data_IF_874110471286
#
_entry.id   IF_874110471286
#
_cell.length_a   1.000
_cell.length_b   1.000
_cell.length_c   1.000
_cell.angle_alpha   90.00
_cell.angle_beta   90.00
_cell.angle_gamma   90.00
#
_symmetry.space_group_name_H-M   'P 1'
#
loop_
_entity.id
_entity.type
_entity.pdbx_description
1 polymer ?
#
# COMPACT_ATOMS: atom_id res chain seq x y z
N UNK A 1 4.40 4.61 -18.58
CA UNK A 1 3.56 4.49 -18.01
C UNK A 1 3.88 4.21 -16.44
N UNK A 2 4.51 3.85 -15.36
CA UNK A 2 4.76 4.51 -14.08
C UNK A 2 4.67 5.99 -13.81
N UNK A 3 5.51 6.59 -14.56
CA UNK A 3 5.06 8.55 -14.71
C UNK A 3 3.87 8.98 -14.52
N UNK A 4 3.13 8.27 -15.39
CA UNK A 4 1.72 8.85 -14.88
C UNK A 4 0.74 8.51 -13.95
N UNK A 5 0.83 6.91 -13.92
CA UNK A 5 0.19 6.75 -12.25
C UNK A 5 0.79 7.11 -10.97
N UNK A 6 2.01 7.47 -11.14
CA UNK A 6 2.52 8.03 -9.94
C UNK A 6 2.00 9.65 -9.97
N UNK A 7 1.85 10.34 -11.19
CA UNK A 7 1.10 11.76 -11.01
C UNK A 7 -0.23 11.76 -11.06
N UNK A 8 -1.11 10.67 -11.60
CA UNK A 8 -2.61 10.19 -10.63
C UNK A 8 -2.45 10.03 -8.98
N UNK A 9 -1.56 8.88 -8.36
CA UNK A 9 -1.80 8.96 -6.91
C UNK A 9 -1.65 9.98 -6.87
N UNK A 10 -0.44 11.40 -7.18
CA UNK A 10 -0.56 12.23 -6.09
C UNK A 10 -1.56 13.35 -6.54
N UNK A 11 -2.07 13.31 -7.69
CA UNK A 11 -3.12 13.91 -7.30
C UNK A 11 -4.67 13.56 -6.36
N UNK A 12 -4.22 12.44 -6.07
CA UNK A 12 -5.26 11.68 -5.06
C UNK A 12 -4.95 11.29 -3.69
N UNK A 13 -3.81 12.27 -3.49
CA UNK A 13 -3.44 11.75 -1.93
C UNK A 13 -4.41 12.67 -1.39
N UNK A 14 -5.40 12.07 -0.31
CA UNK A 14 -5.86 12.29 0.23
C UNK A 14 -5.62 12.60 2.46
N UNK A 15 -5.69 13.48 2.61
CA UNK A 15 -5.57 13.72 4.08
C UNK A 15 -6.21 13.04 5.07
N UNK A 16 -5.78 11.89 6.04
CA UNK A 16 -6.44 11.38 6.78
C UNK A 16 -6.11 11.15 8.10
N UNK A 17 -7.05 11.68 9.20
CA UNK A 17 -6.51 11.64 10.30
C UNK A 17 -5.22 12.67 10.83
N UNK A 18 -4.50 13.54 9.66
CA UNK A 18 -3.24 14.44 9.36
C UNK A 18 -2.49 13.37 9.10
N UNK A 19 -2.84 12.46 8.24
CA UNK A 19 -1.62 11.35 7.58
C UNK A 19 -1.79 11.24 6.17
N UNK A 20 -1.28 11.43 5.12
CA UNK A 20 -1.52 11.31 3.69
C UNK A 20 -1.41 10.23 3.04
N UNK A 21 -2.42 9.94 2.81
CA UNK A 21 -2.99 8.71 1.99
C UNK A 21 -2.52 8.78 0.42
N UNK A 22 -1.95 7.77 -0.12
CA UNK A 22 -1.71 7.33 -1.51
C UNK A 22 -2.30 6.03 -1.71
N UNK A 23 -3.49 6.07 -2.24
CA UNK A 23 -3.89 4.29 -2.64
C UNK A 23 -3.84 4.08 -4.58
N UNK A 24 -3.48 3.25 -4.45
CA UNK A 24 -3.72 2.45 -5.71
C UNK A 24 -4.62 0.72 -5.92
N UNK A 25 -4.98 0.61 -6.69
CA UNK A 25 -5.64 -0.75 -7.49
C UNK A 25 -5.76 -0.08 -9.33
N UNK A 26 -4.98 -1.32 -9.34
CA UNK A 26 -4.55 -1.64 -10.56
C UNK A 26 -3.68 -2.97 -10.92
N UNK A 27 -3.87 -3.38 -12.13
CA UNK A 27 -3.09 -5.01 -12.69
C UNK A 27 -2.06 -4.11 -12.55
N UNK A 28 -1.26 -4.47 -12.13
CA UNK A 28 0.39 -4.16 -12.15
C UNK A 28 1.50 -4.84 -11.14
N UNK A 29 3.01 -5.25 -11.62
CA UNK A 29 3.67 -6.34 -11.48
C UNK A 29 4.10 -5.34 -10.14
N UNK A 30 4.63 -6.36 -9.42
CA UNK A 30 4.87 -5.99 -8.01
C UNK A 30 6.61 -5.16 -7.92
N UNK A 31 7.23 -5.25 -9.01
CA UNK A 31 8.57 -4.19 -8.79
C UNK A 31 7.85 -2.96 -9.11
N UNK A 32 6.79 -3.01 -10.44
CA UNK A 32 6.26 -1.45 -10.58
C UNK A 32 6.06 -0.85 -9.38
N UNK A 33 5.08 -1.47 -8.29
CA UNK A 33 4.80 -0.85 -7.23
C UNK A 33 5.59 -0.55 -6.40
N UNK A 34 6.91 -1.59 -6.04
CA UNK A 34 7.60 -1.13 -5.54
C UNK A 34 8.47 0.75 -5.65
N UNK A 35 8.76 0.22 -6.94
CA UNK A 35 9.10 1.56 -7.89
C UNK A 35 8.82 3.00 -7.46
N UNK A 36 6.91 3.00 -7.37
CA UNK A 36 6.26 3.62 -7.02
C UNK A 36 6.62 4.18 -5.61
N UNK A 37 6.41 3.07 -4.59
CA UNK A 37 5.98 3.38 -3.39
C UNK A 37 7.64 3.93 -2.92
N UNK A 38 8.81 3.73 -2.87
CA UNK A 38 9.65 4.44 -2.80
C UNK A 38 10.05 5.53 -3.35
N UNK A 39 9.68 6.32 -4.55
CA UNK A 39 9.53 6.87 -5.20
C UNK A 39 8.77 8.39 -4.18
N UNK A 40 7.36 7.97 -4.12
CA UNK A 40 6.51 8.80 -3.26
C UNK A 40 7.08 9.00 -1.95
N UNK A 41 7.36 8.09 -1.10
CA UNK A 41 7.98 8.00 0.61
C UNK A 41 8.83 9.44 0.05
N UNK A 42 10.05 9.48 -0.53
CA UNK A 42 10.96 10.53 -1.22
C UNK A 42 10.54 11.66 -1.41
N UNK A 43 9.32 12.06 -2.25
CA UNK A 43 8.61 12.84 -3.33
C UNK A 43 7.46 13.43 -1.69
N UNK A 44 7.12 12.58 -1.18
CA UNK A 44 5.78 13.17 -0.30
C UNK A 44 6.45 13.45 1.24
N UNK A 45 7.13 13.03 1.56
CA UNK A 45 7.66 12.69 2.97
C UNK A 45 7.31 11.97 4.35
N UNK A 46 7.76 11.82 5.44
CA UNK A 46 7.86 11.28 6.19
C UNK A 46 6.61 10.86 7.08
N UNK A 47 5.46 11.77 6.10
CA UNK A 47 3.92 11.12 6.75
C UNK A 47 2.81 10.61 5.64
N UNK A 48 3.05 9.95 5.28
CA UNK A 48 2.64 9.50 3.96
C UNK A 48 2.71 7.92 4.35
N UNK A 49 1.69 7.51 4.23
CA UNK A 49 1.09 6.20 4.31
C UNK A 49 0.82 5.55 2.60
N UNK A 50 1.61 4.99 1.77
CA UNK A 50 1.06 4.16 0.46
C UNK A 50 0.26 2.98 0.59
N UNK A 51 -0.41 3.01 0.21
CA UNK A 51 -0.88 1.59 -0.18
C UNK A 51 -1.17 0.81 -1.51
N UNK A 52 -1.21 0.02 -1.66
CA UNK A 52 -1.46 -0.64 -3.18
C UNK A 52 -1.85 -2.37 -3.36
N UNK A 53 -3.07 -1.83 -3.72
CA UNK A 53 -3.95 -3.65 -4.12
C UNK A 53 -3.70 -3.71 -5.47
N UNK A 54 -2.73 -4.70 -5.71
CA UNK A 54 -2.52 -5.11 -7.42
C UNK A 54 -2.74 -6.10 -7.94
N UNK A 55 -3.16 -6.48 -8.89
CA UNK A 55 -2.96 -8.04 -9.50
C UNK A 55 -2.04 -7.84 -10.79
N UNK A 56 -1.41 -9.31 -10.52
CA UNK A 56 -0.52 -9.43 -11.57
C UNK A 56 -0.80 -11.09 -11.97
N UNK A 57 -1.07 -11.30 -13.32
CA UNK A 57 -1.20 -12.74 -13.80
C UNK A 57 -1.84 -13.67 -12.97
N UNK A 58 -3.29 -13.13 -12.80
CA UNK A 58 -4.29 -13.91 -11.70
C UNK A 58 -3.69 -14.09 -10.17
N UNK A 59 -2.77 -13.33 -9.41
CA UNK A 59 -2.32 -13.38 -8.26
C UNK A 59 -2.48 -11.53 -7.60
N UNK A 60 -3.17 -11.65 -6.88
CA UNK A 60 -3.43 -10.61 -5.56
C UNK A 60 -2.42 -10.09 -5.04
N UNK A 61 -1.72 -9.47 -4.74
CA UNK A 61 -0.86 -8.42 -4.04
C UNK A 61 -1.39 -7.35 -3.59
N UNK A 62 -0.80 -6.83 -1.86
CA UNK A 62 -1.03 -6.14 -1.03
C UNK A 62 0.18 -5.28 -1.04
N UNK A 63 0.51 -4.11 -0.86
CA UNK A 63 2.01 -3.29 -0.32
C UNK A 63 1.50 -2.59 0.02
N UNK A 64 2.53 -2.06 1.07
CA UNK A 64 2.04 -1.04 2.10
C UNK A 64 3.84 -0.22 2.37
N UNK A 65 3.52 0.98 2.47
CA UNK A 65 4.65 1.52 2.60
C UNK A 65 4.60 2.78 3.87
N UNK A 66 5.23 2.87 5.06
CA UNK A 66 5.02 4.17 5.51
C UNK A 66 5.75 4.91 5.64
N UNK A 67 6.04 5.72 5.87
CA UNK A 67 7.58 7.43 6.29
C UNK A 67 7.78 7.21 7.28
N UNK A 68 8.85 7.61 7.83
CA UNK A 68 9.59 7.56 8.93
C UNK A 68 8.62 7.98 10.17
N UNK A 69 8.10 8.75 10.45
CA UNK A 69 7.15 9.61 11.40
C UNK A 69 6.38 8.66 11.73
N UNK A 70 5.42 7.82 10.46
CA UNK A 70 4.48 7.07 10.96
C UNK A 70 4.61 5.83 11.66
N UNK A 71 5.75 5.44 11.74
CA UNK A 71 6.51 4.34 11.89
C UNK A 71 6.93 4.33 13.49
N UNK A 72 7.74 5.53 13.29
CA UNK A 72 7.81 6.47 14.94
C UNK A 72 6.69 6.63 15.92
N UNK A 73 5.57 7.13 15.20
CA UNK A 73 4.22 7.12 15.81
C UNK A 73 3.58 5.57 16.50
N UNK A 74 4.69 4.38 15.87
CA UNK A 74 3.99 3.15 16.25
C UNK A 74 3.27 2.46 15.40
N UNK A 75 3.14 2.93 13.87
CA UNK A 75 2.63 1.93 12.45
C UNK A 75 3.45 1.36 12.69
N UNK A 76 3.25 0.12 11.58
CA UNK A 76 3.80 -0.84 11.59
C UNK A 76 3.35 -1.66 9.96
N UNK A 77 3.75 -1.27 9.11
CA UNK A 77 3.46 -1.94 7.53
C UNK A 77 3.16 -3.56 7.42
N UNK A 78 3.66 -4.23 8.31
CA UNK A 78 3.69 -5.60 8.29
C UNK A 78 2.87 -6.02 9.54
N UNK A 79 2.19 -5.46 10.37
CA UNK A 79 1.21 -5.85 10.99
C UNK A 79 -0.11 -5.65 10.18
N UNK A 80 -0.63 -4.17 9.44
CA UNK A 80 -1.37 -3.68 8.66
C UNK A 80 -1.61 -4.86 7.64
N UNK A 81 -0.43 -5.06 7.04
CA UNK A 81 -0.68 -6.00 5.84
C UNK A 81 -1.52 -7.46 5.90
N UNK A 82 -0.82 -8.11 7.06
CA UNK A 82 -1.41 -8.94 7.44
C UNK A 82 -2.86 -8.88 8.08
N UNK A 83 -3.35 -8.27 8.26
CA UNK A 83 -4.31 -7.59 8.56
C UNK A 83 -5.42 -7.78 7.04
N UNK A 84 -5.32 -6.86 6.36
CA UNK A 84 -5.24 -6.61 4.84
C UNK A 84 -5.46 -8.35 3.83
N UNK A 85 -4.28 -8.98 4.14
CA UNK A 85 -4.18 -10.00 3.62
C UNK A 85 -5.18 -11.33 3.70
N UNK A 86 -5.82 -11.23 5.04
CA UNK A 86 -7.03 -12.16 5.05
C UNK A 86 -8.24 -12.15 3.78
N UNK A 87 -8.32 -10.69 3.88
CA UNK A 87 -9.99 -10.25 2.89
C UNK A 87 -9.34 -11.43 1.38
N UNK A 88 -7.79 -11.30 0.66
CA UNK A 88 -7.48 -12.05 -0.49
C UNK A 88 -6.89 -13.22 -0.16
N UNK A 89 -7.43 -14.14 0.91
CA UNK A 89 -6.79 -15.40 1.12
C UNK A 89 -5.77 -15.32 1.25
N UNK A 90 -4.64 -14.42 2.13
CA UNK A 90 -3.24 -14.24 1.45
C UNK A 90 -2.48 -14.23 2.66
N UNK A 91 -1.20 -14.00 3.02
CA UNK A 91 -0.50 -14.44 4.04
C UNK A 91 0.73 -12.74 3.47
N UNK A 92 1.45 -12.20 4.57
CA UNK A 92 2.15 -11.65 4.37
C UNK A 92 3.15 -10.89 5.43
N UNK A 93 4.35 -10.23 5.24
CA UNK A 93 4.69 -9.92 6.21
C UNK A 93 6.00 -8.82 5.36
N UNK A 94 6.96 -7.95 6.42
CA UNK A 94 7.68 -7.35 5.90
C UNK A 94 8.46 -6.43 7.00
N UNK A 95 8.92 -5.41 6.88
CA UNK A 95 9.65 -4.21 7.95
C UNK A 95 8.43 -3.84 8.54
N UNK A 96 9.07 -2.54 9.72
CA UNK A 96 7.76 -1.60 9.99
C UNK A 96 7.67 -0.33 8.92
N UNK A 97 8.17 -0.08 8.15
CA UNK A 97 8.03 0.36 6.85
C UNK A 97 7.80 0.23 5.86
N UNK A 98 7.55 -1.40 5.36
CA UNK A 98 7.71 -1.68 4.12
C UNK A 98 6.63 -2.80 4.19
N UNK A 99 5.99 -3.27 3.61
CA UNK A 99 5.43 -4.99 3.89
C UNK A 99 4.68 -5.13 2.90
N UNK A 100 4.54 -6.56 2.24
CA UNK A 100 3.98 -7.00 1.33
C UNK A 100 3.08 -8.40 1.57
N UNK A 101 2.09 -8.70 1.10
CA UNK A 101 1.11 -9.82 1.07
C UNK A 101 0.80 -10.36 -0.15
N UNK A 102 0.81 -11.52 -0.49
CA UNK A 102 0.21 -12.35 -1.56
C UNK A 102 -0.94 -13.09 -1.12
N UNK A 103 -1.82 -13.33 -2.00
CA UNK A 103 -3.53 -13.86 -1.66
C UNK A 103 -3.60 -14.88 -3.01
N UNK A 104 -4.47 -15.22 -3.00
CA UNK A 104 -5.69 -16.26 -4.38
C UNK A 104 -7.03 -15.85 -4.72
N UNK A 105 -7.25 -14.79 -3.63
CA UNK A 105 -8.84 -14.06 -4.13
C UNK A 105 -8.49 -12.26 -4.46
N UNK A 106 -8.05 -12.27 -6.00
CA UNK A 106 -8.35 -11.27 -6.53
C UNK A 106 -9.62 -10.54 -6.12
N UNK A 107 -11.07 -10.75 -5.56
CA UNK A 107 -12.21 -9.89 -5.47
C UNK A 107 -11.91 -9.11 -3.78
N UNK A 108 -11.45 -9.80 -3.16
CA UNK A 108 -10.92 -9.01 -1.81
C UNK A 108 -9.70 -8.30 -2.01
N UNK A 109 -9.48 -7.70 -3.28
CA UNK A 109 -8.44 -6.82 -2.92
C UNK A 109 -9.16 -5.47 -2.70
N UNK A 110 -10.37 -4.80 -3.02
CA UNK A 110 -10.62 -3.71 -3.12
C UNK A 110 -10.87 -3.49 -1.11
N UNK A 111 -11.57 -4.61 -0.97
CA UNK A 111 -12.00 -4.80 0.93
C UNK A 111 -10.32 -4.54 1.55
N UNK A 112 -9.53 -5.50 1.10
CA UNK A 112 -7.90 -5.66 1.54
C UNK A 112 -7.52 -4.24 1.92
N UNK A 113 -7.66 -3.13 0.70
CA UNK A 113 -7.36 -1.55 0.27
C UNK A 113 -7.90 -0.81 1.72
N UNK A 114 -9.71 -0.93 1.81
CA UNK A 114 -10.29 -0.15 2.89
C UNK A 114 -10.33 -0.80 3.67
N UNK A 115 -9.50 -1.61 4.38
CA UNK A 115 -9.44 -2.06 5.73
C UNK A 115 -7.87 -1.67 6.52
N UNK A 116 -7.14 -1.45 5.05
CA UNK A 116 -5.54 -0.26 5.65
C UNK A 116 -6.04 1.24 6.01
N UNK A 117 -7.31 1.29 5.07
CA UNK A 117 -7.26 2.90 4.67
C UNK A 117 -8.27 3.14 6.89
N UNK A 118 -9.04 2.04 6.70
CA UNK A 118 -9.76 2.33 7.58
C UNK A 118 -8.77 1.76 9.40
N UNK A 119 -7.88 1.62 9.36
CA UNK A 119 -7.04 1.55 10.18
C UNK A 119 -6.12 2.74 10.42
N UNK A 120 -6.14 4.05 10.23
CA UNK A 120 -5.80 5.36 10.05
C UNK A 120 -6.76 5.63 11.08
#
# INVERSE_FOLDING_TARGET
KAKAVKEDIKANIRQINGVDVASICAEMPADQVKDIAFQLRGECGDNLLFVAATQYDGKPLITIALGAALVDKGMNAGAMVRQAAQHIKGNGGGQAHFAVAGGKDVAGLQAALDSVIAAL
#
